data_IF_157059146444
#
_entry.id   IF_157059146444
#
_cell.length_a   1.000
_cell.length_b   1.000
_cell.length_c   1.000
_cell.angle_alpha   90.00
_cell.angle_beta   90.00
_cell.angle_gamma   90.00
#
_symmetry.space_group_name_H-M   'P 1'
#
loop_
_entity.id
_entity.type
_entity.pdbx_description
1 polymer ?
#
# COMPACT_ATOMS: atom_id res chain seq x y z
N UNK A 1 -22.75 -1.53 -36.62
CA UNK A 1 -21.30 -1.76 -36.32
C UNK A 1 -21.14 -1.80 -34.71
N UNK A 2 -20.99 -3.05 -34.38
CA UNK A 2 -20.30 -2.47 -32.37
C UNK A 2 -19.14 -1.68 -32.52
N UNK A 3 -18.28 -0.77 -32.05
CA UNK A 3 -17.35 -0.73 -31.47
C UNK A 3 -16.98 -1.30 -30.72
N UNK A 4 -16.31 -2.40 -30.44
CA UNK A 4 -15.27 -2.74 -29.51
C UNK A 4 -14.31 -1.23 -29.05
N UNK A 5 -14.44 -1.00 -27.81
CA UNK A 5 -13.78 -0.11 -26.66
C UNK A 5 -12.46 -1.49 -26.43
N UNK A 6 -11.62 -1.57 -26.91
CA UNK A 6 -10.36 -2.03 -26.43
C UNK A 6 -10.35 -1.35 -24.83
N UNK A 7 -10.11 -1.92 -23.90
CA UNK A 7 -10.28 -1.55 -22.62
C UNK A 7 -8.08 -1.72 -22.30
N UNK A 8 -7.50 -0.61 -22.88
CA UNK A 8 -6.04 -0.45 -22.56
C UNK A 8 -5.98 -1.02 -21.21
N UNK A 9 -5.73 -1.94 -20.76
CA UNK A 9 -4.85 -2.31 -19.43
C UNK A 9 -3.49 -1.65 -19.64
N UNK A 10 -3.59 -0.58 -18.81
CA UNK A 10 -2.18 0.20 -18.76
C UNK A 10 -1.34 -0.50 -17.50
N UNK A 11 -0.45 -1.59 -18.36
CA UNK A 11 0.95 -1.94 -17.71
C UNK A 11 0.83 -1.24 -16.26
N UNK A 12 1.46 -1.58 -15.22
CA UNK A 12 1.72 -1.17 -14.15
C UNK A 12 2.97 -0.72 -14.84
N UNK A 13 3.18 0.85 -14.62
CA UNK A 13 4.57 1.04 -14.75
C UNK A 13 5.83 0.55 -14.01
N UNK A 14 6.81 -0.28 -14.62
CA UNK A 14 7.82 -0.94 -14.06
C UNK A 14 8.04 -0.47 -13.07
N UNK A 15 8.61 -0.85 -11.61
CA UNK A 15 9.01 -0.17 -10.36
C UNK A 15 10.32 0.95 -10.59
N UNK A 16 10.23 1.68 -10.34
CA UNK A 16 11.44 2.65 -10.28
C UNK A 16 12.67 1.55 -9.17
N UNK A 17 13.80 1.95 -9.26
CA UNK A 17 14.76 1.93 -8.20
C UNK A 17 14.93 2.24 -6.46
N UNK A 18 14.12 3.02 -6.41
CA UNK A 18 13.67 3.70 -5.48
C UNK A 18 12.20 3.22 -4.67
N UNK A 19 11.83 2.73 -5.85
CA UNK A 19 10.43 1.68 -5.49
C UNK A 19 10.53 0.28 -5.15
N UNK A 20 11.50 -0.13 -5.66
CA UNK A 20 11.87 -1.82 -5.23
C UNK A 20 12.79 -1.75 -3.71
N UNK A 21 13.52 -0.77 -3.98
CA UNK A 21 14.03 -0.71 -2.20
C UNK A 21 13.14 -0.13 -1.42
N UNK A 22 11.78 0.28 -1.60
CA UNK A 22 11.19 0.45 -0.19
C UNK A 22 10.57 -0.44 -0.40
N UNK A 23 10.05 -1.32 -1.60
CA UNK A 23 9.08 -2.56 -1.10
C UNK A 23 9.78 -3.90 -0.42
N UNK A 24 11.02 -3.61 -1.39
CA UNK A 24 12.13 -4.90 -0.31
C UNK A 24 12.26 -4.81 1.04
N UNK A 25 12.23 -3.29 1.91
CA UNK A 25 12.28 -3.06 2.57
C UNK A 25 11.03 -3.45 3.84
N UNK A 26 10.10 -3.63 3.12
CA UNK A 26 8.71 -3.83 3.33
C UNK A 26 7.54 -3.33 3.64
N UNK A 27 7.87 -1.88 3.00
CA UNK A 27 6.63 -0.79 3.15
C UNK A 27 6.09 -0.76 1.70
N UNK A 28 4.82 -0.22 1.77
CA UNK A 28 3.56 -0.24 0.82
C UNK A 28 3.85 1.26 0.18
N UNK A 29 2.78 1.25 -1.08
CA UNK A 29 2.52 2.58 -1.76
C UNK A 29 2.05 3.36 -0.27
N UNK A 30 0.73 2.57 -0.10
CA UNK A 30 0.02 3.49 1.43
C UNK A 30 1.30 4.38 2.07
N UNK A 31 2.44 3.76 2.67
CA UNK A 31 2.76 4.26 3.72
C UNK A 31 4.16 5.39 2.97
N UNK A 32 4.19 5.72 1.28
CA UNK A 32 4.64 6.43 0.72
C UNK A 32 4.05 7.36 0.45
N UNK A 33 2.09 7.18 0.35
CA UNK A 33 1.18 8.13 0.33
C UNK A 33 0.91 8.98 1.60
N UNK A 34 1.11 8.36 2.78
CA UNK A 34 0.77 9.12 3.76
C UNK A 34 2.28 9.74 4.26
N UNK A 35 3.12 8.91 4.14
CA UNK A 35 4.29 10.12 4.04
C UNK A 35 4.23 11.40 3.26
N UNK A 36 3.93 11.19 2.09
CA UNK A 36 4.06 12.44 1.37
C UNK A 36 3.29 13.30 1.87
N UNK A 37 2.01 13.04 2.19
CA UNK A 37 1.06 14.05 2.95
C UNK A 37 1.91 14.85 4.12
N UNK A 38 3.05 14.05 5.07
CA UNK A 38 3.17 14.47 5.93
C UNK A 38 4.60 15.50 6.07
N UNK A 39 4.83 15.20 5.09
CA UNK A 39 6.19 16.08 4.73
C UNK A 39 5.42 17.39 3.43
N UNK A 40 4.21 17.49 3.33
CA UNK A 40 3.44 18.16 2.27
C UNK A 40 4.45 18.63 0.96
N UNK A 41 4.50 17.32 0.53
CA UNK A 41 5.71 17.24 -0.41
C UNK A 41 4.88 16.85 -1.41
N UNK A 42 4.61 17.72 -2.83
CA UNK A 42 3.71 17.37 -4.08
C UNK A 42 4.24 16.32 -4.80
N UNK A 43 5.59 15.22 -4.76
CA UNK A 43 6.33 14.88 -5.76
C UNK A 43 6.58 13.14 -4.75
N UNK A 44 5.86 12.80 -5.39
CA UNK A 44 5.93 10.89 -4.83
C UNK A 44 7.60 10.54 -4.59
N UNK A 45 7.96 10.95 -6.35
CA UNK A 45 9.24 10.25 -6.33
C UNK A 45 10.39 10.79 -5.50
N UNK A 46 10.07 12.30 -4.85
CA UNK A 46 11.07 12.98 -3.89
C UNK A 46 10.58 12.14 -2.10
N UNK A 47 9.42 12.06 -1.80
CA UNK A 47 9.48 11.09 -0.78
C UNK A 47 9.97 9.65 -0.86
N UNK A 48 9.97 8.50 -2.21
CA UNK A 48 10.66 7.60 -2.24
C UNK A 48 12.04 7.55 -2.40
N UNK A 49 12.64 8.67 -3.04
CA UNK A 49 14.06 8.59 -3.19
C UNK A 49 14.74 8.88 -2.03
N UNK A 50 13.93 9.71 -0.97
CA UNK A 50 14.72 10.16 0.70
C UNK A 50 14.90 9.05 1.13
N UNK A 51 13.60 8.19 1.00
CA UNK A 51 13.45 7.30 1.94
C UNK A 51 14.45 5.99 1.63
N UNK A 52 14.33 5.67 0.19
CA UNK A 52 15.52 5.04 -0.48
C UNK A 52 16.79 5.31 0.26
N UNK A 53 17.32 6.18 -0.27
CA UNK A 53 18.61 6.74 -0.14
C UNK A 53 18.69 6.56 1.92
N UNK A 54 17.98 6.54 2.55
CA UNK A 54 18.15 6.21 3.90
C UNK A 54 18.45 4.77 4.20
N UNK A 55 17.57 4.14 3.70
CA UNK A 55 17.60 2.71 3.52
C UNK A 55 18.84 2.06 3.17
N UNK A 56 19.10 2.34 2.06
CA UNK A 56 20.42 2.85 1.68
C UNK A 56 21.55 2.67 2.19
N UNK A 57 21.46 3.49 3.26
CA UNK A 57 22.64 4.07 4.22
C UNK A 57 22.26 2.94 6.02
N UNK A 58 21.34 2.55 5.57
CA UNK A 58 20.89 1.50 6.41
C UNK A 58 20.32 2.37 7.95
N UNK A 59 19.81 2.96 7.47
CA UNK A 59 19.14 4.14 8.37
C UNK A 59 17.21 3.98 8.44
N UNK A 60 17.39 2.71 8.32
CA UNK A 60 16.01 1.75 8.60
C UNK A 60 14.53 2.22 9.80
N UNK A 61 15.72 2.33 11.12
CA UNK A 61 15.04 3.35 12.14
C UNK A 61 14.17 4.63 11.56
N UNK A 62 15.06 5.23 10.97
CA UNK A 62 14.80 6.32 10.93
C UNK A 62 13.29 6.63 9.60
N UNK A 63 13.87 5.21 8.87
CA UNK A 63 12.18 5.47 7.62
C UNK A 63 11.14 4.79 8.49
N UNK A 64 11.42 3.81 9.34
CA UNK A 64 10.19 3.41 10.13
C UNK A 64 9.52 4.57 10.99
N UNK A 65 10.50 5.13 11.89
CA UNK A 65 9.16 6.51 12.55
C UNK A 65 8.97 8.12 11.51
N UNK A 66 9.47 7.32 10.36
CA UNK A 66 9.07 8.78 9.67
C UNK A 66 7.26 8.22 8.71
N UNK A 67 7.76 6.57 8.44
CA UNK A 67 6.60 6.19 8.11
C UNK A 67 5.22 6.03 9.49
N UNK A 68 5.85 5.64 10.62
CA UNK A 68 4.71 5.73 11.47
C UNK A 68 4.25 7.05 11.59
N UNK A 69 4.80 8.11 11.60
CA UNK A 69 4.61 9.63 11.99
C UNK A 69 3.41 9.84 11.04
N UNK A 70 3.58 9.38 9.40
CA UNK A 70 3.03 9.83 8.20
C UNK A 70 1.72 8.59 8.44
N UNK A 71 1.56 7.62 8.97
CA UNK A 71 0.32 7.08 9.01
C UNK A 71 -0.71 7.81 10.43
N UNK A 72 0.37 8.19 11.63
CA UNK A 72 -0.48 8.83 12.49
C UNK A 72 -1.29 10.29 12.19
N UNK A 73 -0.38 10.96 11.46
CA UNK A 73 -0.94 12.18 10.91
C UNK A 73 -2.12 11.86 10.06
N UNK A 74 -1.86 10.84 8.98
CA UNK A 74 -2.69 10.43 8.03
C UNK A 74 -3.84 9.59 8.24
N UNK A 75 -3.92 8.63 9.19
CA UNK A 75 -4.68 7.37 9.74
C UNK A 75 -6.40 8.00 9.20
N UNK A 76 -7.09 9.30 8.65
CA UNK A 76 -8.20 9.22 8.29
C UNK A 76 -7.97 9.00 6.80
N UNK A 77 -7.23 9.20 5.82
CA UNK A 77 -6.61 9.03 4.94
C UNK A 77 -6.79 7.95 4.13
N UNK A 78 -7.47 6.57 4.35
CA UNK A 78 -8.11 5.64 3.83
C UNK A 78 -8.03 5.64 2.37
N UNK A 79 -8.42 6.28 1.67
CA UNK A 79 -8.69 6.86 0.60
C UNK A 79 -7.34 6.72 -0.65
N UNK A 80 -6.50 7.14 -0.13
CA UNK A 80 -4.84 6.95 -0.30
C UNK A 80 -4.39 5.21 -0.61
N UNK A 81 -4.87 4.59 0.35
CA UNK A 81 -4.48 3.07 0.35
C UNK A 81 -5.09 2.58 0.37
N UNK A 82 -5.49 2.16 -1.44
CA UNK A 82 -6.32 1.74 -2.04
C UNK A 82 -5.62 -0.33 -2.03
N UNK A 83 -6.55 -0.90 -1.76
CA UNK A 83 -6.69 -2.42 -1.06
C UNK A 83 -5.88 -2.98 -2.72
N UNK A 84 -6.42 -2.78 -3.62
CA UNK A 84 -6.13 -3.33 -5.14
C UNK A 84 -4.53 -3.27 -4.99
N UNK A 85 -3.97 -1.79 -5.13
CA UNK A 85 -2.39 -2.03 -4.94
C UNK A 85 -1.51 -3.13 -4.03
N UNK A 86 -2.07 -3.83 -3.34
CA UNK A 86 -1.25 -4.56 -2.21
C UNK A 86 -1.68 -5.97 -2.03
N UNK A 87 -3.18 -5.95 -2.42
CA UNK A 87 -3.65 -7.40 -2.40
C UNK A 87 -3.92 -7.67 -3.63
N UNK A 88 -3.85 -9.28 -3.74
CA UNK A 88 -5.00 -9.32 -5.63
C UNK A 88 -6.38 -9.45 -5.44
N UNK A 89 -7.03 -10.22 -6.40
CA UNK A 89 -8.87 -10.02 -6.55
C UNK A 89 -8.89 -11.18 -5.79
N UNK A 90 -7.86 -12.34 -5.55
CA UNK A 90 -7.65 -13.36 -4.85
C UNK A 90 -7.88 -13.41 -3.47
N UNK A 91 -6.79 -12.89 -3.17
CA UNK A 91 -6.65 -12.35 -1.51
C UNK A 91 -7.74 -11.53 -1.24
N UNK A 92 -8.18 -10.38 -1.66
CA UNK A 92 -9.80 -9.98 -1.31
C UNK A 92 -10.81 -10.53 -1.00
N UNK A 93 -10.97 -11.55 -2.17
CA UNK A 93 -12.27 -12.34 -2.30
C UNK A 93 -11.87 -13.52 -0.81
N UNK A 94 -10.61 -14.18 -0.56
CA UNK A 94 -10.10 -14.72 0.81
C UNK A 94 -10.33 -14.12 2.11
N UNK A 95 -10.11 -12.69 1.97
CA UNK A 95 -9.79 -12.22 3.26
C UNK A 95 -11.50 -11.67 3.66
N UNK A 96 -12.93 -11.45 2.15
CA UNK A 96 -13.71 -11.44 2.42
C UNK A 96 -15.02 -12.64 3.16
N UNK A 97 -14.20 -13.91 2.61
CA UNK A 97 -14.59 -15.25 2.95
C UNK A 97 -14.21 -15.95 4.10
N UNK A 98 -12.85 -15.10 5.26
CA UNK A 98 -12.12 -15.24 6.28
C UNK A 98 -12.72 -14.61 7.08
N UNK A 99 -13.19 -13.24 7.19
CA UNK A 99 -13.71 -12.28 7.86
C UNK A 99 -15.52 -12.16 7.94
N UNK A 100 -15.88 -13.39 7.08
CA UNK A 100 -17.46 -13.69 6.70
C UNK A 100 -18.07 -12.38 6.54
N UNK A 101 -17.93 -11.23 5.18
CA UNK A 101 -18.33 -10.70 4.80
C UNK A 101 -18.71 -10.73 3.51
N UNK A 102 -19.71 -10.09 3.39
CA UNK A 102 -20.58 -10.54 1.83
C UNK A 102 -20.62 -9.32 1.25
N UNK A 103 -19.75 -8.14 1.50
CA UNK A 103 -19.59 -6.78 0.62
C UNK A 103 -18.27 -6.84 0.24
N UNK A 104 -17.44 -7.18 -0.89
CA UNK A 104 -16.34 -6.87 -1.29
C UNK A 104 -15.85 -5.67 -1.48
N UNK A 105 -16.96 -4.70 -1.30
CA UNK A 105 -16.46 -3.29 -1.39
C UNK A 105 -15.80 -3.24 0.26
N UNK A 106 -16.84 -3.10 1.14
CA UNK A 106 -16.19 -3.14 2.63
C UNK A 106 -15.19 -4.09 3.13
N UNK A 107 -14.82 -5.21 2.58
CA UNK A 107 -13.59 -5.62 2.54
C UNK A 107 -12.50 -5.26 2.00
N UNK A 108 -12.73 -4.34 0.92
CA UNK A 108 -11.22 -3.21 0.33
C UNK A 108 -11.46 -2.16 1.33
N UNK A 109 -12.76 -1.65 1.67
CA UNK A 109 -12.47 -0.38 2.92
C UNK A 109 -11.59 -1.21 4.04
N UNK A 110 -12.36 -2.12 4.64
CA UNK A 110 -11.13 -2.40 5.40
C UNK A 110 -9.44 -3.13 5.23
N UNK A 111 -9.45 -3.92 4.55
CA UNK A 111 -7.94 -3.66 3.94
C UNK A 111 -7.23 -2.14 3.83
N UNK A 112 -8.05 -1.21 3.69
CA UNK A 112 -7.50 -0.01 3.24
C UNK A 112 -7.05 0.64 4.63
N UNK A 113 -8.20 0.42 5.80
CA UNK A 113 -8.13 0.27 7.05
C UNK A 113 -6.95 0.03 7.83
N UNK A 114 -6.72 -1.50 7.08
CA UNK A 114 -5.34 -2.07 7.82
C UNK A 114 -4.13 -1.73 7.06
N UNK A 115 -4.21 -1.55 5.99
CA UNK A 115 -2.69 -0.29 5.60
C UNK A 115 -2.42 0.61 5.90
N UNK A 116 -3.42 1.56 6.23
CA UNK A 116 -3.22 2.68 7.02
C UNK A 116 -2.75 2.55 8.32
N UNK A 117 -3.09 1.33 9.28
CA UNK A 117 -2.61 1.22 10.58
C UNK A 117 -1.01 0.53 10.39
N UNK A 118 -0.61 -0.08 8.94
CA UNK A 118 0.28 -0.82 9.03
C UNK A 118 0.38 -2.49 9.16
N UNK A 119 -1.42 -2.69 9.40
CA UNK A 119 -1.31 -4.25 10.02
C UNK A 119 -1.40 -5.21 8.52
N UNK A 120 -0.56 -4.48 7.50
CA UNK A 120 -0.91 -5.32 6.05
C UNK A 120 0.06 -6.93 6.51
N UNK A 121 1.26 -6.67 7.27
CA UNK A 121 1.93 -8.69 7.11
C UNK A 121 1.12 -9.18 7.79
N UNK A 122 0.59 -8.84 9.47
CA UNK A 122 -0.17 -9.64 10.05
C UNK A 122 -1.68 -10.10 9.60
N UNK A 123 -2.66 -8.52 8.78
CA UNK A 123 -3.17 -9.80 7.41
C UNK A 123 -2.84 -10.44 6.72
N UNK A 124 -1.67 -10.70 5.91
CA UNK A 124 -1.36 -11.83 5.12
C UNK A 124 -0.90 -13.00 6.00
N UNK A 125 -0.73 -12.65 7.13
CA UNK A 125 0.09 -13.41 7.72
C UNK A 125 -1.54 -14.75 8.11
N UNK A 126 -2.26 -14.08 8.61
CA UNK A 126 -3.88 -14.74 8.89
C UNK A 126 -4.16 -15.26 8.04
N UNK A 127 -3.96 -14.52 6.81
CA UNK A 127 -4.73 -15.49 5.43
C UNK A 127 -4.27 -17.08 5.05
N UNK A 128 -2.42 -16.77 5.14
CA UNK A 128 -2.20 -17.74 5.04
C UNK A 128 -1.86 -19.14 6.12
N UNK A 129 -2.13 -18.92 7.21
CA UNK A 129 -2.31 -19.49 8.52
C UNK A 129 -3.86 -20.07 8.30
N UNK A 130 -4.60 -19.59 7.75
CA UNK A 130 -6.19 -19.70 7.48
C UNK A 130 -6.41 -21.04 6.52
N UNK A 131 -5.50 -21.27 5.50
CA UNK A 131 -5.44 -22.08 4.39
C UNK A 131 -5.23 -23.71 4.67
#
# INVERSE_FOLDING_TARGET
MVALVAAATASPALAGPNEDTFFEAGYTMCDAHMLQLAYDDDLMNRVMRNAAEKLRRGDGARVAADVERGRQMNRYEARRCPADEVYSAEQILLFAKYWRMDSISETRAKLSGNLVRGDHKNSLEAINDAR
#
